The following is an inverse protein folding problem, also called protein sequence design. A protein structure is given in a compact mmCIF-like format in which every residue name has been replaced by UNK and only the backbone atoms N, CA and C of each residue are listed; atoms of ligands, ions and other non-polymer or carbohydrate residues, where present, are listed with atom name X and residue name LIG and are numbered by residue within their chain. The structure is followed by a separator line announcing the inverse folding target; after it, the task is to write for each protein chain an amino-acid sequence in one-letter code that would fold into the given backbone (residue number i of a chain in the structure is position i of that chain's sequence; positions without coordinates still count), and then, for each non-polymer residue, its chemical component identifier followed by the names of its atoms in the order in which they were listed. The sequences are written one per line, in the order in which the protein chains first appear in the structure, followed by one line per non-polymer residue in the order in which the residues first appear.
data_IF_267889271935
#
_entry.id   IF_267889271935
#
_cell.length_a   1.000
_cell.length_b   1.000
_cell.length_c   1.000
_cell.angle_alpha   90.00
_cell.angle_beta   90.00
_cell.angle_gamma   90.00
#
_symmetry.space_group_name_H-M   'P 1'
#
loop_
_entity.id
_entity.type
_entity.pdbx_description
1 polymer ?
#
# COMPACT_ATOMS: atom_id res chain seq x y z
N UNK A 1 26.43 -29.02 -28.34
CA UNK A 1 25.46 -29.19 -28.97
C UNK A 1 24.45 -29.33 -27.57
N UNK A 2 23.08 -29.23 -27.38
CA UNK A 2 22.53 -28.94 -25.92
C UNK A 2 21.70 -30.34 -26.20
N UNK A 3 21.57 -31.57 -25.43
CA UNK A 3 20.74 -32.62 -25.80
C UNK A 3 19.36 -32.02 -25.39
N UNK A 4 18.74 -32.79 -26.68
CA UNK A 4 16.84 -32.54 -27.03
C UNK A 4 16.29 -32.43 -25.42
N UNK A 5 16.48 -33.16 -24.52
CA UNK A 5 16.24 -33.45 -23.24
C UNK A 5 16.61 -32.34 -22.12
N UNK A 6 17.39 -31.78 -22.35
CA UNK A 6 17.88 -30.61 -21.51
C UNK A 6 17.44 -29.68 -22.05
N UNK A 7 17.11 -29.08 -23.10
CA UNK A 7 16.10 -28.21 -23.87
C UNK A 7 14.56 -27.90 -23.45
N UNK A 8 14.12 -29.52 -23.34
CA UNK A 8 12.57 -29.92 -22.92
C UNK A 8 12.69 -29.36 -21.18
N UNK A 9 13.98 -29.63 -19.90
CA UNK A 9 13.68 -29.14 -18.88
C UNK A 9 14.39 -27.86 -18.81
N UNK A 10 14.86 -27.37 -19.40
CA UNK A 10 15.04 -26.03 -19.25
C UNK A 10 13.87 -24.98 -19.90
N UNK A 11 13.05 -25.58 -20.97
CA UNK A 11 12.01 -25.28 -21.10
C UNK A 11 10.56 -25.00 -20.51
N UNK A 12 10.95 -26.10 -19.86
CA UNK A 12 9.71 -26.48 -18.58
C UNK A 12 10.23 -25.65 -17.37
N UNK A 13 11.25 -25.74 -16.90
CA UNK A 13 12.16 -24.71 -15.79
C UNK A 13 11.33 -23.42 -16.08
N UNK A 14 11.55 -22.78 -16.81
CA UNK A 14 11.49 -21.15 -17.65
C UNK A 14 9.52 -21.17 -16.83
N UNK A 15 9.34 -21.83 -18.31
CA UNK A 15 7.34 -21.92 -18.18
C UNK A 15 6.78 -21.82 -16.82
N UNK A 16 7.15 -23.19 -15.53
CA UNK A 16 7.06 -23.95 -14.47
C UNK A 16 7.15 -22.48 -13.33
N UNK A 17 8.35 -21.44 -13.71
CA UNK A 17 8.83 -20.54 -12.51
C UNK A 17 7.60 -19.42 -13.00
N UNK A 18 7.54 -18.69 -14.44
CA UNK A 18 6.75 -17.72 -14.84
C UNK A 18 5.18 -17.99 -14.55
N UNK A 19 4.93 -19.22 -14.68
CA UNK A 19 3.14 -19.58 -14.66
C UNK A 19 3.33 -19.59 -13.13
N UNK A 20 4.12 -20.12 -12.53
CA UNK A 20 4.08 -20.35 -10.96
C UNK A 20 4.02 -18.95 -9.73
N UNK A 21 5.19 -18.24 -10.33
CA UNK A 21 5.40 -17.05 -10.29
C UNK A 21 4.43 -16.22 -10.43
N UNK A 22 3.31 -16.34 -11.53
CA UNK A 22 2.56 -15.01 -12.09
C UNK A 22 1.32 -15.62 -11.35
N UNK A 23 1.42 -16.68 -10.92
CA UNK A 23 -0.07 -17.33 -10.21
C UNK A 23 -0.16 -16.76 -8.76
N UNK A 24 1.01 -16.89 -7.76
CA UNK A 24 1.17 -15.76 -6.41
C UNK A 24 1.41 -14.62 -6.35
N UNK A 25 1.98 -13.74 -7.39
CA UNK A 25 1.41 -12.63 -8.01
C UNK A 25 0.16 -12.31 -8.00
N UNK A 26 -0.55 -12.88 -8.50
CA UNK A 26 -2.54 -12.85 -8.52
C UNK A 26 -2.85 -13.12 -7.19
N UNK A 27 -2.67 -13.58 -6.33
CA UNK A 27 -2.62 -13.81 -5.17
C UNK A 27 -2.12 -12.65 -4.03
N UNK A 28 -1.37 -11.76 -4.42
CA UNK A 28 -0.41 -10.96 -3.86
C UNK A 28 -1.53 -9.80 -4.09
N UNK A 29 -1.91 -9.99 -5.15
CA UNK A 29 -2.99 -8.47 -5.49
C UNK A 29 -4.12 -8.46 -5.21
N UNK A 30 -4.89 -9.50 -5.34
CA UNK A 30 -5.86 -9.62 -4.62
C UNK A 30 -5.92 -9.46 -2.89
N UNK A 31 -5.17 -9.98 -2.21
CA UNK A 31 -4.99 -9.29 -1.01
C UNK A 31 -4.52 -8.14 -0.85
N UNK A 32 -3.86 -7.31 -1.82
CA UNK A 32 -3.40 -6.30 -1.56
C UNK A 32 -4.58 -5.12 -1.77
N UNK A 33 -5.54 -5.84 -2.21
CA UNK A 33 -6.93 -5.03 -2.85
C UNK A 33 -7.69 -4.73 -1.98
N UNK A 34 -7.71 -6.23 -1.44
CA UNK A 34 -8.56 -6.58 -0.12
C UNK A 34 -7.97 -5.83 1.49
N UNK A 35 -6.85 -5.61 1.24
CA UNK A 35 -6.21 -4.83 2.63
C UNK A 35 -6.42 -2.96 1.97
N UNK A 36 -6.87 -2.47 0.91
CA UNK A 36 -6.80 -1.44 0.88
C UNK A 36 -8.24 -1.21 0.86
N UNK A 37 -9.03 -2.14 0.63
CA UNK A 37 -10.76 -1.64 0.94
C UNK A 37 -10.60 -1.82 2.25
N UNK A 38 -10.41 -2.94 2.90
CA UNK A 38 -10.47 -2.38 4.50
C UNK A 38 -9.70 -1.42 5.32
N UNK A 39 -8.84 -1.21 4.76
CA UNK A 39 -8.16 -0.08 5.74
C UNK A 39 -9.06 1.09 5.16
N UNK A 40 -9.48 1.59 3.69
CA UNK A 40 -10.41 2.46 4.00
C UNK A 40 -11.67 2.33 4.65
N UNK A 41 -12.19 1.02 4.90
CA UNK A 41 -13.75 1.12 5.41
C UNK A 41 -13.30 1.65 6.89
N UNK A 42 -12.20 0.83 7.80
CA UNK A 42 -12.33 1.30 9.12
C UNK A 42 -11.50 2.45 9.18
N UNK A 43 -10.66 3.54 8.56
CA UNK A 43 -11.05 4.55 8.40
C UNK A 43 -12.15 5.57 7.99
N UNK A 44 -13.25 4.73 7.26
CA UNK A 44 -14.38 6.01 7.22
C UNK A 44 -15.07 5.87 8.55
N UNK A 45 -15.10 4.96 9.46
CA UNK A 45 -15.45 4.09 10.40
C UNK A 45 -14.94 4.92 11.74
N UNK A 46 -13.62 4.93 11.36
CA UNK A 46 -13.23 6.23 12.54
C UNK A 46 -13.42 7.49 12.38
N UNK A 47 -13.08 7.63 11.34
CA UNK A 47 -13.52 9.49 10.73
C UNK A 47 -15.28 10.19 11.20
N UNK A 48 -16.08 8.90 11.06
CA UNK A 48 -17.63 8.69 11.48
C UNK A 48 -17.55 8.75 12.39
N UNK A 49 -17.01 8.25 13.71
CA UNK A 49 -17.20 7.83 15.25
C UNK A 49 -16.35 9.27 15.87
N UNK A 50 -15.24 10.26 15.08
CA UNK A 50 -15.00 11.00 15.57
C UNK A 50 -15.76 12.22 15.15
N UNK A 51 -16.14 12.44 14.13
CA UNK A 51 -17.36 13.45 13.80
C UNK A 51 -18.92 13.44 14.73
N UNK A 52 -19.29 12.67 14.98
CA UNK A 52 -20.55 12.18 16.13
C UNK A 52 -20.00 12.65 17.44
N UNK A 53 -18.58 12.20 17.82
CA UNK A 53 -17.96 12.54 19.24
C UNK A 53 -17.84 14.25 19.25
N UNK A 54 -16.98 14.85 17.93
CA UNK A 54 -17.51 16.32 18.11
C UNK A 54 -18.39 17.18 17.81
N UNK A 55 -19.53 16.24 17.03
CA UNK A 55 -21.38 17.20 17.46
C UNK A 55 -21.74 16.49 18.94
N UNK A 56 -21.18 15.90 19.19
CA UNK A 56 -21.93 15.45 21.06
C UNK A 56 -20.78 16.73 21.69
N UNK A 57 -19.73 16.91 21.60
CA UNK A 57 -19.55 18.07 22.07
C UNK A 57 -19.86 19.48 21.75
N UNK A 58 -20.21 19.60 20.62
CA UNK A 58 -20.15 21.03 19.68
C UNK A 58 -21.81 21.60 20.32
N UNK A 59 -22.82 20.36 20.31
CA UNK A 59 -23.82 20.30 20.86
C UNK A 59 -24.04 21.19 22.54
N UNK A 60 -23.20 19.86 23.65
CA UNK A 60 -22.99 20.75 25.42
C UNK A 60 -22.33 21.79 25.24
N UNK A 61 -21.20 22.62 23.99
CA UNK A 61 -20.79 23.98 24.43
C UNK A 61 -21.82 24.78 24.12
N UNK A 62 -23.30 24.53 23.14
CA UNK A 62 -23.97 25.68 22.55
C UNK A 62 -24.60 25.70 23.87
N UNK A 63 -25.14 24.38 24.83
CA UNK A 63 -26.22 24.01 25.78
C UNK A 63 -25.70 24.84 26.70
N UNK A 64 -23.83 24.88 27.32
CA UNK A 64 -23.09 26.24 28.22
C UNK A 64 -22.99 27.62 27.57
N UNK A 65 -23.29 27.62 26.50
CA UNK A 65 -23.19 29.09 25.83
C UNK A 65 -24.65 29.86 26.22
N UNK A 66 -25.43 29.41 26.44
CA UNK A 66 -26.85 29.00 26.66
C UNK A 66 -27.12 29.58 28.11
N UNK A 67 -26.39 28.90 28.73
CA UNK A 67 -26.25 28.85 30.41
C UNK A 67 -25.54 29.60 30.77
N UNK A 68 -24.36 30.05 30.08
CA UNK A 68 -23.52 31.37 30.89
C UNK A 68 -24.33 32.85 30.08
N UNK A 69 -25.03 32.78 29.26
CA UNK A 69 -26.36 34.02 28.41
C UNK A 69 -27.29 33.96 29.70
N UNK A 70 -27.32 33.41 30.98
CA UNK A 70 -28.28 33.66 31.88
C UNK A 70 -29.56 32.75 31.98
N UNK A 71 -29.50 31.89 30.81
CA UNK A 71 -31.04 30.98 30.79
C UNK A 71 -31.16 29.66 31.71
N UNK A 72 -30.49 29.51 32.81
CA UNK A 72 -30.40 28.01 33.94
C UNK A 72 -28.88 28.34 35.03
N UNK A 73 -29.30 27.68 36.12
CA UNK A 73 -28.90 27.93 37.04
C UNK A 73 -26.88 26.23 37.24
N UNK A 74 -26.20 27.48 36.98
CA UNK A 74 -25.10 26.00 37.02
C UNK A 74 -23.93 25.93 38.30
N UNK A 75 -23.83 24.42 38.27
CA UNK A 75 -23.22 24.27 39.84
C UNK A 75 -21.85 23.97 39.07
N UNK A 76 -20.78 24.57 39.83
CA UNK A 76 -19.23 24.12 39.69
C UNK A 76 -18.68 22.79 38.74
N UNK A 77 -19.38 21.67 39.51
CA UNK A 77 -18.70 20.56 38.76
C UNK A 77 -19.24 20.38 37.44
N UNK A 78 -20.88 20.85 36.73
CA UNK A 78 -21.19 20.80 35.55
C UNK A 78 -19.71 21.60 34.91
N UNK A 79 -19.33 22.60 35.14
CA UNK A 79 -18.50 23.61 34.38
C UNK A 79 -16.85 22.78 34.10
N UNK A 80 -16.39 22.17 35.34
CA UNK A 80 -15.25 21.10 35.74
C UNK A 80 -15.15 20.30 34.40
N UNK A 81 -16.71 19.25 34.38
CA UNK A 81 -16.77 18.32 33.53
C UNK A 81 -16.98 18.98 32.21
N UNK A 82 -17.35 19.96 32.14
CA UNK A 82 -17.23 20.63 30.35
C UNK A 82 -15.85 20.54 30.28
N UNK A 83 -14.97 21.26 31.36
CA UNK A 83 -13.91 21.88 31.19
C UNK A 83 -12.49 20.32 30.43
N UNK A 84 -12.90 19.53 31.28
CA UNK A 84 -12.42 18.09 31.15
C UNK A 84 -12.55 17.48 29.97
N UNK A 85 -13.73 17.40 29.17
CA UNK A 85 -14.56 17.07 28.05
C UNK A 85 -14.12 17.75 27.03
N UNK A 86 -13.73 18.86 26.88
CA UNK A 86 -13.22 19.79 25.65
C UNK A 86 -11.27 19.92 25.70
N UNK A 87 -11.18 19.15 27.00
CA UNK A 87 -9.56 18.72 26.49
C UNK A 87 -9.27 17.44 25.90
N UNK A 88 -10.23 16.30 26.20
CA UNK A 88 -10.56 15.23 25.67
C UNK A 88 -10.54 15.44 24.16
N UNK A 89 -11.55 16.23 23.80
CA UNK A 89 -11.66 16.51 22.31
C UNK A 89 -10.49 16.67 21.31
N UNK A 90 -9.49 18.04 22.18
CA UNK A 90 -8.33 18.35 21.26
C UNK A 90 -7.63 17.07 20.94
N UNK A 91 -7.39 16.55 22.45
CA UNK A 91 -6.93 15.10 22.39
C UNK A 91 -7.25 14.07 21.49
N UNK A 92 -8.44 13.32 21.19
CA UNK A 92 -9.25 12.81 20.35
C UNK A 92 -8.91 13.36 18.69
N UNK A 93 -8.80 15.13 18.79
CA UNK A 93 -8.89 15.78 17.26
C UNK A 93 -7.42 14.96 17.10
N UNK A 94 -6.43 15.87 17.37
CA UNK A 94 -5.05 15.31 17.09
C UNK A 94 -4.52 13.70 17.02
N UNK A 95 -5.54 12.95 17.64
CA UNK A 95 -5.52 11.94 17.58
C UNK A 95 -5.84 11.08 16.07
N UNK A 96 -7.19 11.78 15.71
CA UNK A 96 -7.21 11.40 14.43
C UNK A 96 -6.53 11.99 13.11
N UNK A 97 -5.92 13.08 13.53
CA UNK A 97 -5.30 13.58 12.47
C UNK A 97 -4.44 12.72 12.19
N UNK A 98 -3.33 12.34 13.22
CA UNK A 98 -2.53 11.63 13.35
C UNK A 98 -3.00 10.15 12.75
N UNK A 99 -3.90 9.71 12.81
CA UNK A 99 -4.36 8.30 12.08
C UNK A 99 -5.19 8.59 10.64
N UNK A 100 -5.17 10.00 10.40
CA UNK A 100 -4.85 10.02 8.10
C UNK A 100 -3.97 10.28 7.77
N UNK A 101 -3.37 10.62 8.65
CA UNK A 101 -1.88 10.58 8.06
C UNK A 101 -0.93 9.15 8.08
N UNK A 102 -1.37 8.19 9.06
CA UNK A 102 -1.00 6.78 9.09
C UNK A 102 -2.22 6.20 7.99
N UNK A 103 -3.05 6.67 7.75
CA UNK A 103 -3.85 5.94 6.54
C UNK A 103 -2.98 6.68 5.26
N UNK A 104 -2.62 7.69 5.03
CA UNK A 104 -1.75 8.47 3.28
C UNK A 104 -0.78 7.48 3.74
N UNK A 105 0.20 7.26 4.43
CA UNK A 105 1.00 6.63 4.23
C UNK A 105 0.90 5.40 4.29
N UNK A 106 0.07 4.41 4.63
CA UNK A 106 -0.46 3.05 4.35
C UNK A 106 -0.28 2.68 2.92
N UNK A 107 -1.79 4.00 2.77
CA UNK A 107 -2.19 3.69 0.53
C UNK A 107 -0.91 4.23 0.29
N UNK A 108 -0.09 5.30 0.35
CA UNK A 108 0.70 5.01 -0.65
C UNK A 108 2.02 3.99 -0.47
N UNK A 109 1.66 2.89 0.45
CA UNK A 109 2.91 1.82 0.60
C UNK A 109 2.15 0.77 -0.41
N UNK A 110 0.60 1.04 0.29
CA UNK A 110 0.33 -0.27 -0.74
C UNK A 110 0.16 -0.05 -2.55
N UNK A 111 0.32 1.41 -2.93
CA UNK A 111 -0.16 1.45 -4.13
C UNK A 111 1.33 1.09 -4.50
N UNK A 112 2.52 1.18 -3.89
CA UNK A 112 3.96 1.20 -4.57
C UNK A 112 3.92 -0.65 -4.41
N UNK A 113 3.62 -1.10 -3.21
CA UNK A 113 3.44 -2.44 -3.61
C UNK A 113 2.63 -3.22 -4.30
N UNK A 114 1.71 -2.41 -5.08
CA UNK A 114 0.75 -2.85 -6.03
C UNK A 114 1.73 -2.89 -7.27
N UNK A 115 1.87 -1.61 -7.60
CA UNK A 115 3.35 -1.05 -8.60
C UNK A 115 4.01 -2.03 -8.89
N UNK A 116 4.64 -2.93 -7.56
CA UNK A 116 5.84 -3.51 -7.50
C UNK A 116 5.40 -4.75 -8.13
N UNK A 117 4.62 -5.44 -7.86
CA UNK A 117 3.85 -6.81 -8.31
C UNK A 117 3.53 -6.84 -9.78
N UNK A 118 2.85 -5.58 -9.91
CA UNK A 118 2.70 -5.55 -11.50
C UNK A 118 3.80 -5.44 -12.10
N UNK A 119 5.19 -4.74 -11.97
CA UNK A 119 6.19 -4.80 -12.54
C UNK A 119 6.88 -6.50 -12.48
N UNK A 120 6.66 -6.84 -11.50
CA UNK A 120 7.65 -8.05 -11.37
C UNK A 120 6.50 -9.76 -12.21
N UNK A 121 4.66 -9.73 -12.21
CA UNK A 121 4.23 -9.61 -13.23
C UNK A 121 4.89 -9.87 -14.60
N UNK A 122 5.16 -8.74 -15.19
CA UNK A 122 5.78 -7.90 -16.64
C UNK A 122 6.94 -8.83 -16.92
N UNK A 123 7.95 -8.72 -15.65
CA UNK A 123 9.56 -9.31 -15.90
C UNK A 123 9.18 -10.91 -16.16
N UNK A 124 8.15 -11.42 -15.27
CA UNK A 124 7.53 -13.02 -15.15
C UNK A 124 7.14 -13.36 -16.79
N UNK A 125 6.35 -12.33 -17.68
CA UNK A 125 5.62 -12.23 -18.88
C UNK A 125 6.82 -12.14 -19.86
N UNK A 126 8.04 -11.87 -19.39
CA UNK A 126 8.90 -11.93 -20.55
C UNK A 126 10.07 -13.72 -20.46
N UNK A 127 9.80 -14.07 -19.01
CA UNK A 127 10.09 -15.20 -18.62
C UNK A 127 9.27 -16.41 -19.54
N UNK A 128 8.23 -16.20 -19.60
CA UNK A 128 7.45 -17.17 -20.37
C UNK A 128 7.26 -16.98 -21.82
N UNK A 129 7.56 -15.82 -21.98
CA UNK A 129 7.29 -15.19 -23.50
C UNK A 129 8.39 -16.13 -24.60
N UNK A 130 9.63 -15.98 -24.04
CA UNK A 130 11.55 -16.73 -24.44
C UNK A 130 11.41 -18.31 -23.78
N UNK A 131 10.69 -18.30 -23.02
CA UNK A 131 10.73 -20.03 -22.85
C UNK A 131 10.06 -20.74 -24.41
N UNK A 132 9.13 -20.17 -24.83
CA UNK A 132 8.67 -20.38 -26.03
C UNK A 132 9.18 -20.64 -27.26
N UNK A 133 10.56 -19.72 -27.50
CA UNK A 133 11.47 -19.68 -28.26
C UNK A 133 12.16 -21.36 -28.19
N UNK A 134 12.45 -21.37 -27.20
CA UNK A 134 13.02 -22.53 -26.81
C UNK A 134 12.27 -24.11 -27.68
N UNK A 135 12.87 -24.46 -28.75
CA UNK A 135 12.32 -25.45 -30.01
C UNK A 135 12.89 -26.33 -29.54
N UNK A 136 12.87 -27.81 -28.86
CA UNK A 136 13.96 -28.96 -28.61
C UNK A 136 13.70 -29.49 -29.72
N UNK A 137 12.73 -29.81 -30.60
CA UNK A 137 12.92 -30.39 -31.83
C UNK A 137 13.62 -30.19 -32.97
N UNK A 138 13.95 -28.44 -33.36
CA UNK A 138 14.52 -28.00 -34.26
C UNK A 138 15.98 -28.02 -33.95
N UNK A 139 16.74 -28.55 -33.05
CA UNK A 139 18.26 -28.72 -33.09
C UNK A 139 18.50 -27.39 -32.99
N UNK A 140 18.37 -26.20 -32.14
CA UNK A 140 19.11 -25.54 -32.02
C UNK A 140 20.17 -25.45 -31.23
N UNK A 141 21.15 -24.38 -32.13
CA UNK A 141 22.84 -24.51 -32.00
C UNK A 141 23.09 -24.13 -30.71
N UNK A 142 24.27 -24.31 -30.01
CA UNK A 142 24.89 -23.88 -28.50
C UNK A 142 24.68 -22.29 -28.87
N UNK A 143 25.14 -21.00 -29.98
CA UNK A 143 25.16 -19.91 -30.40
C UNK A 143 23.67 -19.16 -29.71
N UNK A 144 22.59 -19.68 -30.43
CA UNK A 144 21.47 -19.20 -30.57
C UNK A 144 20.80 -19.67 -29.29
N UNK A 145 20.61 -20.67 -28.56
CA UNK A 145 20.53 -20.90 -27.53
C UNK A 145 21.15 -20.12 -26.03
N UNK A 146 22.55 -19.57 -26.45
CA UNK A 146 23.23 -18.47 -25.28
C UNK A 146 23.03 -17.08 -25.70
N UNK A 147 22.70 -16.81 -26.96
CA UNK A 147 22.00 -15.65 -27.11
C UNK A 147 20.69 -15.24 -26.73
N UNK A 148 19.73 -16.02 -26.62
CA UNK A 148 18.40 -16.03 -26.40
C UNK A 148 18.47 -15.75 -24.97
N UNK A 149 19.36 -16.99 -24.38
CA UNK A 149 19.33 -16.81 -22.34
C UNK A 149 19.92 -15.14 -22.14
N UNK A 150 20.79 -15.32 -22.94
CA UNK A 150 21.73 -13.58 -22.51
C UNK A 150 20.47 -12.60 -22.52
N UNK A 151 19.71 -12.70 -24.14
CA UNK A 151 18.90 -11.63 -24.04
C UNK A 151 17.91 -11.55 -22.96
N UNK A 152 17.29 -12.76 -22.55
CA UNK A 152 16.22 -13.27 -21.49
C UNK A 152 16.72 -12.49 -20.06
N UNK A 153 17.94 -12.99 -19.95
CA UNK A 153 18.79 -12.52 -18.53
C UNK A 153 18.31 -10.72 -18.51
N UNK A 154 19.28 -10.12 -19.60
CA UNK A 154 19.53 -8.70 -20.30
C UNK A 154 17.98 -8.10 -19.56
N UNK A 155 16.71 -8.92 -20.59
CA UNK A 155 15.45 -8.24 -20.28
C UNK A 155 14.86 -8.00 -19.37
N UNK A 156 15.46 -9.23 -18.03
CA UNK A 156 15.15 -9.20 -16.53
C UNK A 156 15.46 -8.04 -16.13
N UNK A 157 16.97 -8.01 -15.65
CA UNK A 157 17.82 -7.15 -14.89
C UNK A 157 17.15 -5.92 -15.53
N UNK A 158 17.15 -5.55 -17.01
CA UNK A 158 16.54 -4.09 -16.77
C UNK A 158 14.99 -3.88 -16.11
N UNK A 159 14.18 -4.65 -16.62
CA UNK A 159 12.79 -4.29 -15.50
C UNK A 159 12.69 -5.04 -13.92
N UNK A 160 13.87 -5.32 -13.71
CA UNK A 160 13.87 -5.23 -12.30
C UNK A 160 14.85 -4.07 -11.79
N UNK A 161 15.71 -3.88 -12.57
CA UNK A 161 16.57 -2.26 -12.35
C UNK A 161 15.22 -1.37 -12.33
N UNK A 162 14.70 -1.22 -13.22
CA UNK A 162 13.56 -0.14 -12.89
C UNK A 162 13.02 -0.13 -11.86
N UNK A 163 12.25 -1.40 -11.88
CA UNK A 163 11.78 -1.79 -10.05
C UNK A 163 12.39 -0.86 -8.94
N UNK A 164 13.86 -0.96 -8.62
CA UNK A 164 14.23 -0.88 -7.62
C UNK A 164 14.61 0.52 -7.96
N UNK A 165 14.66 1.08 -9.22
CA UNK A 165 15.15 2.92 -8.84
C UNK A 165 14.00 3.56 -8.74
N UNK A 166 12.04 2.84 -8.90
CA UNK A 166 11.56 3.52 -8.18
C UNK A 166 11.15 3.47 -6.90
N UNK A 167 12.06 2.64 -5.63
CA UNK A 167 12.15 2.67 -4.18
C UNK A 167 12.97 3.94 -3.71
N UNK A 168 13.90 4.70 -4.15
CA UNK A 168 14.41 5.81 -3.71
C UNK A 168 14.04 6.74 -3.95
N UNK A 169 12.95 7.26 -4.48
CA UNK A 169 12.71 8.45 -4.90
C UNK A 169 11.56 9.37 -4.24
N UNK A 170 10.78 8.38 -3.27
CA UNK A 170 9.28 8.19 -2.59
C UNK A 170 9.13 8.65 -1.32
N UNK A 171 10.44 8.17 -0.65
CA UNK A 171 9.91 8.26 1.28
C UNK A 171 11.53 9.25 1.73
N UNK A 172 10.75 10.17 1.79
CA UNK A 172 12.11 11.32 2.69
C UNK A 172 10.73 11.83 3.64
N UNK A 173 9.89 11.24 4.27
CA UNK A 173 9.34 11.66 6.05
C UNK A 173 9.54 10.10 6.84
N UNK A 174 10.37 9.97 8.40
CA UNK A 174 10.79 8.77 8.71
C UNK A 174 10.51 9.48 10.55
N UNK A 175 10.07 10.12 10.40
CA UNK A 175 9.64 10.85 11.71
C UNK A 175 8.16 11.78 11.63
N UNK A 176 7.08 11.43 12.26
CA UNK A 176 5.81 12.22 12.25
C UNK A 176 5.67 12.55 14.27
N UNK A 177 6.28 13.28 14.49
CA UNK A 177 6.60 13.71 16.05
C UNK A 177 5.06 14.50 15.66
N UNK A 178 4.22 14.12 17.05
CA UNK A 178 2.82 14.94 17.28
C UNK A 178 3.44 16.05 17.44
N UNK A 179 2.90 17.55 16.84
CA UNK A 179 2.95 19.09 17.11
C UNK A 179 3.46 19.89 15.73
N UNK A 180 4.12 19.10 14.62
CA UNK A 180 4.19 20.44 13.94
C UNK A 180 3.00 20.35 12.71
N UNK A 181 1.89 20.83 13.13
CA UNK A 181 0.94 21.12 12.41
C UNK A 181 1.39 22.44 11.38
N UNK A 182 1.84 22.72 10.35
CA UNK A 182 2.16 23.81 9.66
C UNK A 182 0.60 23.86 8.63
N UNK A 183 -0.44 24.40 9.21
CA UNK A 183 -1.29 24.52 8.38
C UNK A 183 -1.03 25.39 7.13
N UNK A 184 -1.59 24.64 5.96
CA UNK A 184 -1.65 25.40 4.61
C UNK A 184 -2.88 25.99 4.21
#
# INVERSE_FOLDING_TARGET
MPTKTMLQELKRLLLDTASGGSRQLTEVESDLVQTNILLGEAIGKLGTSFMELHRAVQMQQTILEGLMNGSGEINSESIEQLKDTQGQVSHYVNAAVTGLQFQDMTSQLLERIVRRVIGLREALGVLSANSFEIVPEQGQSNDELQELLASTVQAMEERLTVLDSGLWKAVRQTRMESGDIELF
#
